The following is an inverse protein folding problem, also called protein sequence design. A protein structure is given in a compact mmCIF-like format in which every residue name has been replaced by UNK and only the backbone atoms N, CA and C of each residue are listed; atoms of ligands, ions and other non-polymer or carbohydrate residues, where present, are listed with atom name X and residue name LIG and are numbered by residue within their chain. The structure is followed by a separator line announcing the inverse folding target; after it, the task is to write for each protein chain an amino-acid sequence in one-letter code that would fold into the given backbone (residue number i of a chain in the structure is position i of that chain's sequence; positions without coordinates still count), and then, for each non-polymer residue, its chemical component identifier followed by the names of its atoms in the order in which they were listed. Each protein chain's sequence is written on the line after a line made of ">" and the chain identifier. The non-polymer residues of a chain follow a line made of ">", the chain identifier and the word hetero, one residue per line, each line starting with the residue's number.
data_IF_718824787692
#
_entry.id   IF_718824787692
#
_cell.length_a   1.000
_cell.length_b   1.000
_cell.length_c   1.000
_cell.angle_alpha   90.00
_cell.angle_beta   90.00
_cell.angle_gamma   90.00
#
_symmetry.space_group_name_H-M   'P 1'
#
loop_
_entity.id
_entity.type
_entity.pdbx_description
1 polymer ?
#
# COMPACT_ATOMS: atom_id res chain seq x y z
N UNK A 1 17.94 -22.41 8.27
CA UNK A 1 17.31 -21.40 7.82
C UNK A 1 17.40 -20.71 9.44
N UNK A 2 17.61 -19.42 9.04
CA UNK A 2 18.07 -18.62 10.03
C UNK A 2 16.68 -18.06 11.34
N UNK A 3 16.73 -17.19 12.35
CA UNK A 3 16.17 -17.04 13.32
C UNK A 3 14.94 -15.47 11.84
N UNK A 4 15.58 -14.97 11.60
CA UNK A 4 14.63 -14.07 10.68
C UNK A 4 14.14 -14.96 9.67
N UNK A 5 15.01 -15.57 8.85
CA UNK A 5 13.39 -16.54 7.88
C UNK A 5 12.65 -17.09 8.70
N UNK A 6 12.47 -18.12 9.90
CA UNK A 6 11.58 -18.29 10.78
C UNK A 6 10.33 -17.36 11.44
N UNK A 7 10.63 -16.07 11.15
CA UNK A 7 10.05 -15.64 11.98
C UNK A 7 8.81 -14.30 10.80
N UNK A 8 9.91 -14.37 9.72
CA UNK A 8 9.02 -14.03 8.74
C UNK A 8 8.95 -14.76 7.79
N UNK A 9 8.46 -15.37 8.07
CA UNK A 9 8.14 -17.11 6.66
C UNK A 9 6.64 -16.70 6.31
N UNK A 10 5.55 -15.72 7.42
CA UNK A 10 4.63 -15.47 6.55
C UNK A 10 4.31 -14.40 7.26
N UNK A 11 2.96 -13.99 7.01
CA UNK A 11 2.88 -12.35 7.40
C UNK A 11 2.01 -12.84 8.91
N UNK A 12 1.05 -13.75 9.12
CA UNK A 12 0.62 -13.90 10.26
C UNK A 12 1.65 -14.64 11.51
N UNK A 13 2.85 -15.23 10.62
CA UNK A 13 4.16 -15.64 11.97
C UNK A 13 4.72 -14.39 12.76
N UNK A 14 4.69 -13.33 11.35
CA UNK A 14 5.53 -12.51 11.86
C UNK A 14 4.34 -11.00 12.64
N UNK A 15 3.31 -11.54 12.53
CA UNK A 15 1.83 -10.46 12.95
C UNK A 15 2.25 -10.70 14.79
N UNK A 16 2.23 -12.14 15.00
CA UNK A 16 2.22 -12.99 16.21
C UNK A 16 3.20 -12.91 16.64
N UNK A 17 5.11 -12.75 15.67
CA UNK A 17 6.18 -12.28 16.64
C UNK A 17 5.65 -11.10 17.09
N UNK A 18 5.48 -9.90 16.46
CA UNK A 18 5.04 -8.43 17.06
C UNK A 18 4.20 -8.42 17.88
N UNK A 19 3.04 -8.95 18.00
CA UNK A 19 2.13 -9.22 19.13
C UNK A 19 2.66 -9.71 20.55
N UNK A 20 3.89 -10.45 20.21
CA UNK A 20 4.61 -10.89 21.51
C UNK A 20 5.65 -10.28 22.43
N UNK A 21 6.38 -8.96 21.57
CA UNK A 21 7.22 -7.93 21.69
C UNK A 21 6.58 -7.20 22.75
N UNK A 22 6.56 -6.97 24.63
CA UNK A 22 7.23 -6.18 25.21
C UNK A 22 6.79 -4.42 25.19
N UNK A 23 6.09 -4.30 23.64
CA UNK A 23 5.95 -2.89 23.37
C UNK A 23 4.64 -2.36 23.89
N UNK A 24 4.85 -0.88 24.65
CA UNK A 24 4.05 0.23 25.20
C UNK A 24 2.70 0.15 23.92
N UNK A 25 3.73 0.94 22.61
CA UNK A 25 2.84 0.88 21.55
C UNK A 25 4.07 1.14 20.29
N UNK A 26 3.09 0.27 18.98
CA UNK A 26 3.75 -0.37 18.04
C UNK A 26 3.17 0.68 16.84
N UNK A 27 4.02 0.55 15.40
CA UNK A 27 3.73 1.42 14.60
C UNK A 27 2.55 1.18 14.06
N UNK A 28 1.36 -0.38 14.13
CA UNK A 28 0.09 -0.46 13.84
C UNK A 28 -0.77 0.48 14.93
N UNK A 29 -0.68 1.34 16.21
CA UNK A 29 -1.17 1.98 17.11
C UNK A 29 -1.46 3.13 16.16
N UNK A 30 0.04 3.61 15.59
CA UNK A 30 -0.14 5.41 15.13
C UNK A 30 -1.02 5.02 13.89
N UNK A 31 -1.08 3.85 13.14
CA UNK A 31 -1.70 3.58 11.92
C UNK A 31 -3.22 3.68 12.43
N UNK A 32 -3.70 2.91 13.74
CA UNK A 32 -5.16 2.99 13.79
C UNK A 32 -5.00 4.35 14.29
N UNK A 33 -4.63 5.12 15.01
CA UNK A 33 -5.13 6.30 15.51
C UNK A 33 -4.85 7.02 14.38
N UNK A 34 -4.42 7.30 13.31
CA UNK A 34 -4.81 8.09 12.22
C UNK A 34 -5.69 8.26 11.36
N UNK A 35 -6.16 6.58 10.81
CA UNK A 35 -6.90 5.92 10.48
C UNK A 35 -8.14 6.13 11.20
N UNK A 36 -8.36 6.27 12.60
CA UNK A 36 -9.88 6.13 13.22
C UNK A 36 -10.05 7.30 13.93
N UNK A 37 -9.41 7.27 14.92
CA UNK A 37 -9.57 8.13 16.27
C UNK A 37 -9.08 9.62 15.88
N UNK A 38 -8.30 10.21 14.81
CA UNK A 38 -7.82 11.49 14.10
C UNK A 38 -9.33 12.10 13.64
N UNK A 39 -10.02 11.17 13.00
CA UNK A 39 -11.61 11.63 12.66
C UNK A 39 -12.95 11.06 13.70
N UNK A 40 -12.67 10.57 15.03
CA UNK A 40 -13.36 9.88 15.68
C UNK A 40 -14.76 11.30 16.44
N UNK A 41 -15.84 10.92 15.59
CA UNK A 41 -16.30 12.28 16.42
C UNK A 41 -16.81 11.55 18.01
N UNK A 42 -16.52 10.38 18.90
CA UNK A 42 -16.65 9.99 19.96
C UNK A 42 -15.96 10.81 20.48
N UNK A 43 -16.30 11.08 22.00
CA UNK A 43 -15.80 12.14 22.79
C UNK A 43 -15.16 11.35 23.81
N UNK A 44 -15.45 10.04 24.14
CA UNK A 44 -15.00 9.05 25.07
C UNK A 44 -14.94 7.65 23.82
N UNK A 45 -13.38 7.31 24.69
CA UNK A 45 -13.21 5.63 23.80
C UNK A 45 -13.90 4.51 24.30
N UNK A 46 -14.97 4.79 24.99
CA UNK A 46 -15.53 3.97 25.76
C UNK A 46 -16.06 2.65 24.93
N UNK A 47 -16.95 3.17 23.69
CA UNK A 47 -17.17 1.93 22.76
C UNK A 47 -16.71 1.89 21.41
N UNK A 48 -15.52 1.68 21.05
CA UNK A 48 -14.81 2.11 19.71
C UNK A 48 -15.46 1.48 18.63
N UNK A 49 -16.18 1.72 17.66
CA UNK A 49 -16.93 0.92 16.51
C UNK A 49 -15.50 0.19 15.72
N UNK A 50 -14.26 0.55 16.11
CA UNK A 50 -13.12 -0.09 15.50
C UNK A 50 -12.25 -1.18 15.96
N UNK A 51 -12.44 -1.83 17.39
CA UNK A 51 -12.33 -1.95 18.33
C UNK A 51 -11.31 -3.59 17.77
N UNK A 52 -11.93 -3.68 16.63
CA UNK A 52 -10.94 -5.49 15.98
C UNK A 52 -9.72 -4.93 15.94
N UNK A 53 -9.64 -3.70 15.24
CA UNK A 53 -7.95 -3.02 14.42
C UNK A 53 -7.26 -2.57 15.70
N UNK A 54 -7.70 -2.84 16.62
CA UNK A 54 -6.96 -2.08 17.96
C UNK A 54 -6.14 -2.74 18.26
N UNK A 55 -4.73 -2.52 18.52
CA UNK A 55 -3.80 -2.91 18.88
C UNK A 55 -3.49 -4.58 18.24
N UNK A 56 -3.63 -4.19 16.53
CA UNK A 56 -3.75 -5.62 15.91
C UNK A 56 -2.47 -5.35 14.94
N UNK A 57 -1.24 -6.16 15.09
CA UNK A 57 -0.58 -6.25 13.85
C UNK A 57 -0.43 -6.54 12.99
N UNK A 58 -1.14 -7.53 12.85
CA UNK A 58 -1.74 -8.51 11.70
C UNK A 58 -2.56 -7.75 10.75
N UNK A 59 -3.71 -7.38 11.13
CA UNK A 59 -3.93 -5.49 10.50
C UNK A 59 -3.35 -4.76 9.84
N UNK A 60 -2.85 -4.20 10.72
CA UNK A 60 -1.45 -3.46 10.13
C UNK A 60 -0.37 -3.73 9.16
N UNK A 61 0.07 -4.98 9.25
CA UNK A 61 0.71 -5.71 8.04
C UNK A 61 -0.29 -5.91 6.69
N UNK A 62 -1.34 -6.15 7.09
CA UNK A 62 -2.49 -6.25 5.81
C UNK A 62 -2.52 -4.91 5.20
N UNK A 63 -2.53 -4.13 5.79
CA UNK A 63 -2.48 -2.93 4.97
C UNK A 63 -1.39 -2.42 3.68
N UNK A 64 -0.43 -3.02 3.46
CA UNK A 64 0.12 -3.21 2.04
C UNK A 64 -0.44 -4.08 1.32
N UNK A 65 -1.35 -3.54 0.08
CA UNK A 65 -0.85 -2.27 -0.44
C UNK A 65 -2.18 -2.61 -1.55
N UNK A 66 -3.42 -1.49 -0.93
CA UNK A 66 -4.64 -1.31 -2.03
C UNK A 66 -4.28 -0.02 -2.32
N UNK A 67 -4.06 0.54 -3.58
CA UNK A 67 -3.78 1.83 -4.44
C UNK A 67 -5.22 2.47 -3.68
N UNK A 68 -5.20 3.99 -3.67
CA UNK A 68 -6.28 4.64 -3.34
C UNK A 68 -7.05 4.54 -5.11
N UNK A 69 -8.20 4.50 -5.23
CA UNK A 69 -9.06 4.64 -6.28
C UNK A 69 -8.66 5.93 -7.26
N UNK A 70 -8.23 6.46 -6.72
CA UNK A 70 -7.37 7.47 -7.28
C UNK A 70 -6.16 7.18 -8.38
N UNK A 71 -4.98 6.47 -7.63
CA UNK A 71 -4.18 5.69 -8.04
C UNK A 71 -4.60 4.54 -8.78
N UNK A 72 -5.24 4.09 -8.67
CA UNK A 72 -6.06 2.81 -9.67
C UNK A 72 -6.81 3.71 -10.76
N UNK A 73 -7.17 4.73 -10.96
CA UNK A 73 -7.36 5.43 -12.03
C UNK A 73 -6.77 5.91 -12.84
N UNK A 74 -5.33 6.25 -12.24
CA UNK A 74 -4.69 6.69 -12.37
C UNK A 74 -3.45 5.88 -13.39
N UNK A 75 -3.52 4.73 -12.74
CA UNK A 75 -2.24 3.75 -13.38
C UNK A 75 -3.44 2.52 -14.60
N UNK A 76 -4.91 3.43 -14.82
CA UNK A 76 -5.37 2.96 -15.87
C UNK A 76 -5.23 3.53 -16.93
N UNK A 77 -5.58 5.12 -16.60
CA UNK A 77 -4.98 5.64 -17.74
C UNK A 77 -3.88 5.99 -18.26
N UNK A 78 -3.05 6.17 -17.60
CA UNK A 78 -1.67 5.24 -18.28
C UNK A 78 -1.50 4.22 -19.10
N UNK A 79 -2.03 2.80 -18.57
CA UNK A 79 -2.03 2.04 -19.54
C UNK A 79 -2.52 1.80 -20.51
N UNK A 80 -3.93 2.79 -20.44
CA UNK A 80 -4.30 3.02 -21.44
C UNK A 80 -3.85 4.20 -22.58
N UNK A 81 -2.85 5.07 -22.24
CA UNK A 81 -2.26 5.39 -22.99
C UNK A 81 -0.68 4.72 -23.75
N UNK A 82 -0.36 4.18 -22.73
CA UNK A 82 0.57 2.64 -23.15
C UNK A 82 -0.14 1.93 -24.43
N UNK A 83 -0.90 1.97 -24.34
CA UNK A 83 -1.43 0.93 -25.02
C UNK A 83 -2.05 1.70 -26.85
N UNK A 84 -2.20 3.10 -26.71
CA UNK A 84 -2.32 3.82 -27.86
C UNK A 84 -0.77 4.47 -28.47
N UNK A 85 0.52 4.10 -27.57
CA UNK A 85 1.74 4.22 -27.68
C UNK A 85 2.52 2.67 -27.77
N UNK A 86 3.47 3.07 -28.66
CA UNK A 86 4.21 1.74 -28.39
C UNK A 86 4.88 1.85 -27.04
N UNK A 87 5.41 0.85 -26.19
CA UNK A 87 5.81 0.90 -24.99
C UNK A 87 7.28 2.07 -24.58
N UNK A 88 8.35 1.88 -25.60
CA UNK A 88 8.90 3.01 -25.97
C UNK A 88 8.48 4.20 -26.43
N UNK A 89 8.09 4.31 -26.85
CA UNK A 89 7.52 5.83 -27.21
C UNK A 89 6.62 6.26 -26.17
N UNK A 90 5.69 5.50 -25.19
CA UNK A 90 5.42 5.52 -24.14
C UNK A 90 5.97 5.69 -22.50
N UNK A 91 7.20 4.89 -22.84
CA UNK A 91 8.45 5.18 -21.80
C UNK A 91 9.09 6.56 -22.44
N UNK A 92 9.45 7.05 -22.93
CA UNK A 92 9.78 8.63 -23.79
C UNK A 92 9.01 9.53 -23.46
N UNK A 93 7.42 9.15 -23.49
CA UNK A 93 6.85 10.64 -23.16
C UNK A 93 6.35 10.76 -21.73
N UNK A 94 6.15 9.53 -21.03
CA UNK A 94 5.96 9.51 -19.55
C UNK A 94 7.57 9.48 -18.47
N UNK A 95 8.56 9.67 -19.58
CA UNK A 95 9.94 10.05 -18.50
C UNK A 95 10.37 8.42 -17.32
N UNK A 96 9.53 7.17 -18.14
CA UNK A 96 9.49 6.50 -16.96
C UNK A 96 10.55 5.10 -17.67
N UNK A 97 11.09 4.47 -17.00
CA UNK A 97 11.48 2.92 -17.89
C UNK A 97 11.10 2.31 -19.01
N UNK A 98 11.59 1.67 -19.76
CA UNK A 98 11.02 1.18 -20.71
C UNK A 98 10.24 -0.40 -19.98
N UNK A 99 10.81 -1.39 -18.97
CA UNK A 99 10.40 -2.18 -18.22
C UNK A 99 9.09 -1.84 -17.60
N UNK A 100 9.04 -0.49 -16.76
CA UNK A 100 7.76 -0.09 -16.10
C UNK A 100 6.74 0.19 -16.99
N UNK A 101 6.86 0.74 -18.44
CA UNK A 101 6.03 1.18 -19.45
C UNK A 101 5.58 -0.39 -20.06
N UNK A 102 6.38 -1.38 -20.39
CA UNK A 102 6.32 -3.15 -20.63
C UNK A 102 5.32 -3.36 -19.57
N UNK A 103 5.31 -3.04 -18.16
CA UNK A 103 4.61 -3.54 -16.87
C UNK A 103 3.37 -3.33 -17.32
N UNK A 104 2.66 -1.95 -17.46
CA UNK A 104 1.95 -1.44 -17.85
C UNK A 104 1.03 -1.40 -18.99
N UNK A 105 1.71 -2.09 -20.19
CA UNK A 105 0.91 -2.86 -21.13
C UNK A 105 0.25 -4.29 -21.25
N UNK A 106 1.41 -4.53 -20.13
CA UNK A 106 0.78 -6.19 -19.93
C UNK A 106 -0.16 -6.15 -19.02
N UNK A 107 -1.25 -5.58 -18.95
CA UNK A 107 -3.01 -5.78 -18.75
C UNK A 107 -2.96 -7.51 -18.43
N UNK A 108 -3.14 -8.06 -17.41
CA UNK A 108 -3.81 -9.13 -16.67
C UNK A 108 -4.17 -9.22 -15.67
N UNK A 109 -2.51 -8.38 -14.75
CA UNK A 109 -2.91 -7.95 -13.08
C UNK A 109 -1.41 -6.96 -13.15
N UNK A 110 -1.69 -5.85 -13.29
CA UNK A 110 -1.13 -4.73 -12.82
C UNK A 110 -0.79 -4.57 -11.38
N UNK A 111 0.86 -4.79 -11.36
CA UNK A 111 1.51 -4.97 -10.03
C UNK A 111 1.27 -3.39 -9.30
N UNK A 112 0.28 -3.45 -8.32
CA UNK A 112 0.12 -1.92 -7.89
C UNK A 112 1.29 -1.34 -7.09
N UNK A 113 2.22 -1.97 -6.60
CA UNK A 113 3.65 -1.62 -6.14
C UNK A 113 4.41 -1.18 -7.51
N UNK A 114 4.78 -1.22 -8.67
CA UNK A 114 4.86 -0.99 -9.17
C UNK A 114 4.75 0.49 -10.05
N UNK A 115 3.02 -0.32 -10.14
CA UNK A 115 2.42 1.49 -11.08
C UNK A 115 2.29 2.43 -10.05
N UNK A 116 2.18 2.09 -8.54
CA UNK A 116 2.57 3.52 -7.70
C UNK A 116 4.03 3.86 -8.02
N UNK A 117 5.04 3.14 -7.62
CA UNK A 117 6.07 3.54 -8.00
C UNK A 117 6.61 4.56 -9.93
N UNK A 118 5.49 4.00 -10.54
CA UNK A 118 5.42 4.94 -11.79
C UNK A 118 4.39 6.40 -11.42
N UNK A 119 3.60 6.07 -10.75
CA UNK A 119 2.97 7.16 -11.26
C UNK A 119 3.69 7.97 -9.76
N UNK A 120 4.49 7.96 -8.89
CA UNK A 120 5.23 8.52 -8.02
C UNK A 120 6.11 9.58 -8.67
N UNK A 121 7.05 8.49 -9.64
CA UNK A 121 7.79 9.29 -10.46
C UNK A 121 7.15 10.34 -11.28
N UNK A 122 6.06 10.60 -11.80
CA UNK A 122 5.68 10.95 -12.74
C UNK A 122 5.14 12.76 -12.03
N UNK A 123 5.24 12.26 -10.36
CA UNK A 123 4.85 13.82 -9.91
C UNK A 123 2.63 13.65 -9.31
N UNK A 124 2.61 12.68 -9.95
CA UNK A 124 1.00 12.26 -9.97
C UNK A 124 0.67 12.39 -8.38
N UNK A 125 0.31 13.15 -7.61
CA UNK A 125 -0.20 13.10 -6.40
C UNK A 125 -1.03 14.40 -6.18
N UNK A 126 -2.24 14.20 -6.02
CA UNK A 126 -2.90 15.04 -5.42
C UNK A 126 -2.53 14.55 -3.80
N UNK A 127 -2.43 15.54 -3.06
CA UNK A 127 -2.46 15.82 -1.57
C UNK A 127 -4.21 15.64 -1.20
N UNK A 128 -4.62 14.33 -0.85
CA UNK A 128 -5.75 13.93 -0.55
C UNK A 128 -5.56 12.65 1.00
#
# INVERSE_FOLDING_TARGET
>A
MTEFERITESTETLAAFLASLPCIEGPWNEAFHERFCNYCPAKDCDNCQYEEYRNNPLWWLKLRDEPSEGTKQAAKKLADLVKRYSALEAAELLDISLNAAKILNEEKDIDWAMAISAAQSIGIYDRG
#
